data_IF_797497324531
#
_entry.id   IF_797497324531
#
_cell.length_a   1.000
_cell.length_b   1.000
_cell.length_c   1.000
_cell.angle_alpha   90.00
_cell.angle_beta   90.00
_cell.angle_gamma   90.00
#
_symmetry.space_group_name_H-M   'P 1'
#
loop_
_entity.id
_entity.type
_entity.pdbx_description
1 polymer ?
#
# COMPACT_ATOMS: atom_id res chain seq x y z
N UNK A 1 -12.28 -10.51 9.93
CA UNK A 1 -12.64 -10.08 8.43
C UNK A 1 -11.70 -10.59 7.86
N UNK A 2 -12.38 -11.28 6.80
CA UNK A 2 -11.42 -11.73 5.80
C UNK A 2 -10.38 -11.56 4.89
N UNK A 3 -10.23 -9.87 4.89
CA UNK A 3 -10.05 -8.65 4.33
C UNK A 3 -8.35 -8.50 4.63
N UNK A 4 -8.25 -8.70 6.07
CA UNK A 4 -7.18 -8.84 6.76
C UNK A 4 -6.14 -9.75 6.11
N UNK A 5 -6.71 -11.34 6.25
CA UNK A 5 -6.12 -12.52 6.06
C UNK A 5 -5.82 -12.38 4.60
N UNK A 6 -6.35 -11.70 3.54
CA UNK A 6 -6.13 -11.93 2.16
C UNK A 6 -4.48 -10.71 2.50
N UNK A 7 -4.35 -9.86 3.04
CA UNK A 7 -3.30 -8.50 2.87
C UNK A 7 -2.23 -9.40 3.95
N UNK A 8 -2.77 -10.57 4.76
CA UNK A 8 -1.53 -10.71 5.17
C UNK A 8 -0.98 -12.27 4.55
N UNK A 9 -1.80 -13.00 3.67
CA UNK A 9 -1.62 -13.79 2.81
C UNK A 9 -0.70 -13.20 1.59
N UNK A 10 -1.35 -11.99 1.10
CA UNK A 10 -0.62 -11.48 0.05
C UNK A 10 1.13 -11.30 0.84
N UNK A 11 1.14 -10.38 1.46
CA UNK A 11 2.34 -10.24 2.07
C UNK A 11 3.58 -11.34 2.12
N UNK A 12 2.76 -12.45 3.28
CA UNK A 12 3.41 -14.04 2.80
C UNK A 12 4.06 -14.46 1.53
N UNK A 13 3.03 -14.37 0.96
CA UNK A 13 3.48 -14.80 -0.93
C UNK A 13 4.72 -14.04 -1.24
N UNK A 14 4.41 -12.36 -1.02
CA UNK A 14 5.70 -11.75 -1.44
C UNK A 14 6.82 -11.80 -0.49
N UNK A 15 7.27 -11.89 0.53
CA UNK A 15 7.94 -12.39 0.97
C UNK A 15 8.65 -13.69 0.61
N UNK A 16 7.96 -14.51 0.16
CA UNK A 16 8.65 -15.54 -0.13
C UNK A 16 9.09 -15.78 -1.99
N UNK A 17 8.32 -14.61 -2.97
CA UNK A 17 8.66 -14.69 -4.01
C UNK A 17 10.30 -13.46 -4.26
N UNK A 18 10.30 -12.78 -2.72
CA UNK A 18 11.64 -12.03 -2.52
C UNK A 18 12.58 -13.06 -2.36
N UNK A 19 12.30 -13.90 -1.65
CA UNK A 19 13.37 -14.67 -1.05
C UNK A 19 14.30 -15.70 -2.24
N UNK A 20 13.33 -16.34 -3.62
CA UNK A 20 13.47 -16.42 -4.47
C UNK A 20 14.36 -16.13 -5.62
N UNK A 21 13.50 -14.67 -5.85
CA UNK A 21 14.13 -13.53 -6.89
C UNK A 21 15.28 -13.03 -6.37
N UNK A 22 15.63 -12.40 -5.02
CA UNK A 22 16.63 -11.65 -4.27
C UNK A 22 16.65 -12.86 -3.12
N UNK A 23 17.82 -13.86 -3.19
CA UNK A 23 18.17 -14.71 -2.57
C UNK A 23 19.17 -13.61 -1.29
N UNK A 24 19.17 -14.29 -0.17
CA UNK A 24 19.40 -13.35 1.02
C UNK A 24 20.31 -13.75 1.89
N UNK A 25 21.91 -13.52 1.41
CA UNK A 25 22.46 -11.82 2.28
C UNK A 25 22.81 -10.91 1.13
N UNK A 26 22.46 -11.02 0.26
CA UNK A 26 23.43 -10.21 -1.10
C UNK A 26 22.81 -8.44 -0.92
N UNK A 27 21.46 -8.68 -0.97
CA UNK A 27 20.78 -7.15 -2.09
C UNK A 27 21.00 -5.98 -0.59
N UNK A 28 20.57 -6.31 0.56
CA UNK A 28 21.19 -5.07 1.47
C UNK A 28 22.08 -5.37 2.20
N UNK A 29 23.01 -6.03 1.74
CA UNK A 29 24.51 -6.31 2.23
C UNK A 29 25.42 -5.47 1.07
N UNK A 30 25.38 -5.73 -0.03
CA UNK A 30 25.96 -5.45 -0.94
C UNK A 30 25.66 -3.45 -1.03
N UNK A 31 24.04 -3.18 -0.90
CA UNK A 31 23.97 -1.90 -1.13
C UNK A 31 24.94 -1.13 0.66
N UNK A 32 24.66 -2.12 1.82
CA UNK A 32 25.57 -1.57 2.77
C UNK A 32 26.93 -1.11 2.60
N UNK A 33 27.50 -2.18 2.02
CA UNK A 33 29.53 -2.10 1.10
C UNK A 33 29.32 -1.07 0.53
N UNK A 34 28.47 -0.66 -0.51
CA UNK A 34 28.60 0.84 -1.27
C UNK A 34 28.56 2.12 -0.20
N UNK A 35 27.55 1.64 0.44
CA UNK A 35 27.30 3.17 1.42
C UNK A 35 27.11 2.61 3.14
N UNK A 36 28.59 2.39 3.67
CA UNK A 36 28.14 2.25 5.20
C UNK A 36 26.98 2.92 6.15
N UNK A 37 26.46 3.55 6.00
CA UNK A 37 25.16 4.42 6.71
C UNK A 37 24.43 3.62 6.47
N UNK A 38 23.71 2.74 5.97
CA UNK A 38 22.68 1.81 5.69
C UNK A 38 22.99 0.69 7.06
N UNK A 39 24.52 0.27 7.42
CA UNK A 39 24.44 -0.38 8.05
C UNK A 39 23.67 -0.49 9.40
N UNK A 40 23.24 0.92 9.53
CA UNK A 40 22.57 1.56 10.87
C UNK A 40 21.24 1.63 10.81
N UNK A 41 20.98 0.99 9.78
CA UNK A 41 19.36 0.88 9.61
C UNK A 41 18.96 -0.60 9.36
N UNK A 42 17.50 -0.67 10.27
CA UNK A 42 17.15 -1.97 10.53
C UNK A 42 16.55 -2.53 9.09
N UNK A 43 17.22 -3.65 8.59
CA UNK A 43 17.19 -4.10 7.55
C UNK A 43 15.75 -4.47 7.03
N UNK A 44 14.64 -4.31 8.44
CA UNK A 44 13.37 -4.71 8.15
C UNK A 44 12.68 -3.60 7.84
N UNK A 45 12.99 -2.12 7.74
CA UNK A 45 12.40 -0.93 6.99
C UNK A 45 12.21 -0.46 5.92
N UNK A 46 13.00 -1.74 4.98
CA UNK A 46 13.33 -1.76 3.43
C UNK A 46 12.25 -3.06 2.89
N UNK A 47 13.00 -4.30 3.86
CA UNK A 47 12.12 -5.48 3.31
C UNK A 47 10.69 -5.59 3.39
N UNK A 48 10.08 -5.22 4.94
CA UNK A 48 8.82 -5.32 5.02
C UNK A 48 7.76 -4.67 3.91
N UNK A 49 8.01 -3.49 3.43
CA UNK A 49 7.59 -2.80 2.77
C UNK A 49 7.49 -3.30 1.38
N UNK A 50 8.76 -3.47 0.98
CA UNK A 50 9.26 -4.15 0.03
C UNK A 50 8.10 -5.57 -0.37
N UNK A 51 8.06 -6.74 0.61
CA UNK A 51 7.60 -7.59 0.66
C UNK A 51 5.93 -7.66 0.76
N UNK A 52 5.43 -6.63 1.34
CA UNK A 52 3.77 -6.31 1.09
C UNK A 52 3.44 -5.57 0.01
N UNK A 53 4.81 -4.70 -1.06
CA UNK A 53 4.00 -4.41 -2.42
C UNK A 53 3.87 -5.49 -2.91
N UNK A 54 5.36 -6.56 -3.05
CA UNK A 54 5.32 -7.49 -4.25
C UNK A 54 4.13 -8.52 -4.33
N UNK A 55 3.66 -8.94 -2.34
CA UNK A 55 3.01 -9.51 -2.15
C UNK A 55 1.26 -8.92 -2.79
N UNK A 56 1.08 -7.58 -2.28
CA UNK A 56 -0.61 -7.53 -3.08
C UNK A 56 -0.64 -7.15 -4.35
N UNK A 57 0.62 -6.40 -5.26
CA UNK A 57 0.91 -6.09 -6.56
C UNK A 57 0.32 -7.47 -7.39
N UNK A 58 1.14 -8.40 -7.41
CA UNK A 58 0.77 -9.87 -8.24
C UNK A 58 -0.20 -10.83 -7.62
N UNK A 59 -0.31 -10.53 -5.81
CA UNK A 59 -1.40 -11.79 -5.74
C UNK A 59 -2.82 -10.61 -6.49
N UNK A 60 -2.98 -9.72 -6.22
CA UNK A 60 -3.98 -9.35 -7.43
C UNK A 60 -3.94 -9.21 -8.53
N UNK A 61 -2.63 -9.13 -8.91
CA UNK A 61 -3.19 -9.73 -10.41
C UNK A 61 -3.02 -10.77 -10.54
N UNK A 62 -2.90 -12.46 -9.81
CA UNK A 62 -3.27 -13.54 -10.11
C UNK A 62 -4.24 -13.33 -10.03
N UNK A 63 -5.18 -13.02 -9.05
CA UNK A 63 -6.61 -13.10 -8.56
C UNK A 63 -6.93 -12.69 -9.22
N UNK A 64 -7.01 -11.01 -10.14
CA UNK A 64 -8.05 -10.72 -11.03
C UNK A 64 -8.13 -11.56 -12.50
N UNK A 65 -6.65 -12.56 -12.74
CA UNK A 65 -6.64 -13.09 -14.20
C UNK A 65 -7.74 -14.60 -13.76
N UNK A 66 -6.97 -14.94 -12.35
CA UNK A 66 -8.19 -16.05 -12.33
C UNK A 66 -9.63 -16.28 -12.12
N UNK A 67 -9.97 -14.77 -11.51
CA UNK A 67 -11.33 -14.52 -11.46
C UNK A 67 -11.88 -14.34 -12.72
N UNK A 68 -11.17 -13.74 -13.84
CA UNK A 68 -11.58 -13.43 -15.35
C UNK A 68 -12.00 -14.50 -15.56
N UNK A 69 -10.85 -15.64 -15.76
CA UNK A 69 -11.02 -16.94 -16.48
C UNK A 69 -11.91 -17.89 -15.91
N UNK A 70 -11.95 -17.72 -14.34
CA UNK A 70 -13.54 -18.22 -13.95
C UNK A 70 -14.72 -17.44 -14.65
N UNK A 71 -14.62 -16.34 -14.65
CA UNK A 71 -16.23 -15.75 -15.54
C UNK A 71 -16.36 -16.17 -16.63
N UNK A 72 -15.44 -16.89 -17.73
CA UNK A 72 -16.13 -17.20 -18.66
C UNK A 72 -16.76 -18.85 -18.13
N UNK A 73 -16.56 -19.19 -17.44
CA UNK A 73 -17.37 -20.28 -17.36
C UNK A 73 -18.88 -20.41 -16.30
N UNK A 74 -18.91 -19.35 -15.45
CA UNK A 74 -19.50 -19.24 -15.09
C UNK A 74 -20.29 -17.62 -15.09
N UNK A 75 -21.44 -17.81 -15.72
CA UNK A 75 -21.91 -16.48 -16.01
C UNK A 75 -22.24 -15.38 -14.69
N UNK A 76 -21.98 -13.88 -14.89
CA UNK A 76 -22.39 -13.14 -13.74
C UNK A 76 -23.55 -13.77 -12.70
N UNK A 77 -22.93 -13.60 -11.55
CA UNK A 77 -23.61 -14.21 -9.72
C UNK A 77 -22.90 -14.14 -9.50
N UNK A 78 -22.92 -13.55 -8.22
CA UNK A 78 -22.48 -13.62 -6.74
C UNK A 78 -21.00 -14.71 -6.31
N UNK A 79 -20.37 -15.13 -7.85
CA UNK A 79 -18.69 -15.69 -7.09
C UNK A 79 -17.70 -14.83 -6.50
N UNK A 80 -17.85 -13.61 -6.95
CA UNK A 80 -17.01 -12.44 -6.19
C UNK A 80 -16.23 -13.60 -4.89
N UNK A 81 -17.27 -13.46 -3.67
CA UNK A 81 -16.89 -14.15 -2.78
C UNK A 81 -15.93 -15.25 -2.45
N UNK A 82 -16.35 -16.50 -3.60
CA UNK A 82 -15.69 -17.12 -4.29
C UNK A 82 -14.48 -16.76 -4.95
N UNK A 83 -14.45 -16.45 -5.60
CA UNK A 83 -13.25 -15.56 -5.92
C UNK A 83 -12.03 -14.67 -4.99
N UNK A 84 -12.74 -14.23 -4.08
CA UNK A 84 -11.88 -14.04 -2.76
C UNK A 84 -11.12 -15.22 -2.32
N UNK A 85 -11.70 -16.19 -1.95
CA UNK A 85 -11.67 -17.42 -1.13
C UNK A 85 -10.79 -18.30 -1.89
N UNK A 86 -10.68 -18.32 -3.49
CA UNK A 86 -10.03 -18.34 -4.04
C UNK A 86 -8.47 -17.64 -4.46
N UNK A 87 -8.35 -16.74 -4.57
CA UNK A 87 -7.25 -15.49 -4.17
C UNK A 87 -6.51 -15.60 -3.33
N UNK A 88 -7.38 -16.39 -2.13
CA UNK A 88 -6.41 -16.54 -0.62
C UNK A 88 -6.12 -17.67 -0.39
N UNK A 89 -7.12 -18.94 -1.33
CA UNK A 89 -6.52 -20.23 -1.25
C UNK A 89 -5.47 -20.27 -2.66
N UNK A 90 -5.32 -19.33 -3.10
CA UNK A 90 -4.33 -19.41 -4.23
C UNK A 90 -2.98 -19.05 -3.57
N UNK A 91 -3.23 -17.52 -3.05
CA UNK A 91 -1.73 -16.88 -2.33
C UNK A 91 -1.50 -18.17 -1.33
N UNK A 92 -2.22 -19.05 -0.31
CA UNK A 92 -2.14 -20.02 0.50
C UNK A 92 -1.53 -21.51 -0.25
N UNK A 93 -1.81 -21.29 -1.55
CA UNK A 93 -1.21 -22.65 -2.20
C UNK A 93 0.57 -21.71 -2.40
N UNK A 94 0.36 -20.82 -3.06
CA UNK A 94 2.03 -20.53 -3.44
C UNK A 94 2.66 -20.37 -2.40
N UNK A 95 2.20 -19.77 -1.02
CA UNK A 95 2.81 -19.97 0.53
C UNK A 95 3.07 -21.69 0.71
N UNK A 96 2.53 -22.75 0.22
CA UNK A 96 2.47 -23.85 0.28
C UNK A 96 3.68 -24.69 -0.66
N UNK A 97 3.56 -24.05 -1.95
CA UNK A 97 4.28 -24.61 -2.82
C UNK A 97 5.61 -24.41 -2.42
N UNK A 98 5.89 -22.97 -2.19
CA UNK A 98 7.04 -22.21 -1.74
C UNK A 98 7.62 -22.64 -0.58
N UNK A 99 6.79 -23.39 0.31
CA UNK A 99 7.55 -24.24 1.39
C UNK A 99 7.99 -25.16 1.30
N UNK A 100 7.88 -26.40 0.15
CA UNK A 100 8.16 -27.16 -0.07
C UNK A 100 9.39 -26.50 -0.85
N UNK A 101 10.11 -25.68 -1.88
CA UNK A 101 11.11 -25.38 -2.27
C UNK A 101 12.46 -24.86 -0.64
N UNK A 102 11.86 -24.34 0.43
CA UNK A 102 12.47 -24.23 1.47
C UNK A 102 12.77 -24.99 2.55
N UNK A 103 12.19 -26.59 2.65
CA UNK A 103 12.56 -27.51 2.95
C UNK A 103 13.26 -28.31 2.49
N UNK A 104 14.02 -27.93 1.39
CA UNK A 104 15.31 -28.63 0.44
C UNK A 104 16.12 -27.46 0.65
N UNK A 105 15.99 -26.35 1.49
CA UNK A 105 17.21 -24.73 1.58
C UNK A 105 16.81 -24.26 2.89
N UNK A 106 17.47 -24.68 3.91
CA UNK A 106 17.23 -24.12 5.57
C UNK A 106 16.68 -22.79 5.79
N UNK A 107 16.10 -22.91 6.62
CA UNK A 107 14.69 -21.13 6.91
C UNK A 107 16.45 -20.73 7.88
N UNK A 108 16.31 -19.23 7.06
CA UNK A 108 17.18 -18.66 7.87
C UNK A 108 15.97 -17.30 8.64
N UNK A 109 16.82 -16.97 9.83
CA UNK A 109 16.19 -15.93 10.87
C UNK A 109 16.41 -14.70 9.91
N UNK A 110 15.61 -13.81 10.51
CA UNK A 110 15.68 -12.10 10.07
C UNK A 110 16.91 -12.35 11.26
N UNK A 111 17.81 -12.02 10.85
CA UNK A 111 19.27 -11.74 11.67
C UNK A 111 18.63 -10.32 11.98
N UNK A 112 19.06 -10.14 13.50
CA UNK A 112 18.63 -8.74 14.03
C UNK A 112 20.42 -8.04 13.74
N UNK A 113 20.18 -7.10 12.74
CA UNK A 113 21.51 -6.39 12.87
C UNK A 113 21.74 -5.16 13.99
N UNK A 114 23.02 -5.26 14.07
CA UNK A 114 23.69 -4.50 15.17
C UNK A 114 22.67 -3.11 15.14
N UNK A 115 21.91 -3.22 16.61
CA UNK A 115 20.63 -1.71 16.66
C UNK A 115 22.24 -0.56 16.98
N UNK A 116 21.86 0.36 16.31
CA UNK A 116 22.26 1.74 16.61
C UNK A 116 21.14 2.39 17.52
N UNK A 117 20.89 2.62 18.39
CA UNK A 117 19.48 3.18 18.91
C UNK A 117 19.28 4.20 18.18
N UNK A 118 20.19 5.39 18.38
CA UNK A 118 19.49 6.44 17.77
C UNK A 118 19.27 6.57 16.33
N UNK A 119 19.80 6.02 14.92
CA UNK A 119 19.36 6.16 13.91
C UNK A 119 18.19 5.43 13.70
N UNK A 120 18.01 4.31 14.33
CA UNK A 120 16.65 3.86 14.59
C UNK A 120 15.57 4.47 14.93
N UNK A 121 15.88 5.03 16.08
CA UNK A 121 14.91 6.00 16.75
C UNK A 121 14.62 6.84 15.62
N UNK A 122 14.98 8.18 14.83
CA UNK A 122 14.70 8.69 14.18
C UNK A 122 13.98 8.25 12.66
N UNK A 123 14.86 7.19 11.84
CA UNK A 123 13.49 6.65 11.16
C UNK A 123 12.52 5.92 11.06
N UNK A 124 12.48 4.98 12.60
CA UNK A 124 11.18 5.21 13.52
C UNK A 124 9.77 6.05 13.20
N UNK A 125 10.54 6.88 14.18
CA UNK A 125 9.76 8.13 14.27
C UNK A 125 9.11 8.86 13.19
N UNK A 126 10.17 9.44 12.32
CA UNK A 126 9.63 9.75 10.77
C UNK A 126 8.83 8.40 10.33
N UNK A 127 8.87 7.34 10.28
CA UNK A 127 7.98 6.69 9.73
C UNK A 127 6.79 6.53 10.36
N UNK A 128 6.35 7.18 11.93
CA UNK A 128 5.20 6.59 12.43
C UNK A 128 4.70 8.50 12.32
N UNK A 129 5.16 9.43 11.93
CA UNK A 129 4.80 10.54 11.47
C UNK A 129 4.47 10.47 9.69
N UNK A 130 4.77 9.65 9.37
CA UNK A 130 4.89 9.46 7.57
C UNK A 130 3.10 8.39 7.90
N UNK A 131 3.15 8.10 9.07
CA UNK A 131 1.54 7.56 9.15
C UNK A 131 0.88 7.87 9.45
N UNK A 132 0.77 9.00 10.69
CA UNK A 132 0.00 9.76 11.23
C UNK A 132 -0.51 10.65 10.05
N UNK A 133 0.53 11.33 9.17
CA UNK A 133 0.76 12.07 7.84
C UNK A 133 -0.62 11.72 6.84
N UNK A 134 -0.54 9.58 6.35
CA UNK A 134 -1.48 9.36 6.04
C UNK A 134 -2.54 9.17 6.36
N UNK A 135 -2.85 9.00 7.39
CA UNK A 135 -4.49 8.51 8.11
C UNK A 135 -4.76 10.29 8.42
N UNK A 136 -4.32 11.24 8.56
CA UNK A 136 -4.69 12.23 8.45
C UNK A 136 -5.26 12.66 6.99
N UNK A 137 -4.51 12.61 5.81
CA UNK A 137 -4.66 12.37 4.32
C UNK A 137 -6.13 11.88 4.27
N UNK A 138 -6.03 10.92 4.56
CA UNK A 138 -7.78 9.66 4.05
C UNK A 138 -8.57 10.28 5.15
N UNK A 139 -8.50 10.64 6.32
CA UNK A 139 -9.71 11.29 6.67
C UNK A 139 -10.57 12.96 6.12
N UNK A 140 -9.50 13.29 5.72
CA UNK A 140 -9.89 14.83 5.25
C UNK A 140 -10.24 14.40 3.61
N UNK A 141 -9.78 13.18 3.08
CA UNK A 141 -9.64 13.10 1.48
C UNK A 141 -11.50 12.20 1.14
N UNK A 142 -11.24 11.19 2.36
CA UNK A 142 -12.10 10.30 1.86
C UNK A 142 -13.22 9.31 3.39
N UNK A 143 -13.96 9.41 3.67
CA UNK A 143 -14.26 9.06 5.34
C UNK A 143 -15.64 8.52 5.20
N UNK A 144 -16.25 7.15 5.53
CA UNK A 144 -17.42 7.08 6.23
C UNK A 144 -17.68 7.96 7.48
N UNK A 145 -18.88 8.69 7.36
CA UNK A 145 -19.56 9.16 8.61
C UNK A 145 -21.19 8.93 8.60
N UNK A 146 -21.03 8.09 9.50
CA UNK A 146 -22.45 7.40 10.24
C UNK A 146 -22.76 6.80 8.97
N UNK A 147 -23.56 6.52 8.35
CA UNK A 147 -24.01 5.84 6.64
C UNK A 147 -23.21 6.58 5.59
N UNK A 148 -23.34 8.05 5.57
CA UNK A 148 -22.67 8.83 4.16
C UNK A 148 -21.08 8.82 4.24
N UNK A 149 -20.60 8.65 2.82
CA UNK A 149 -19.57 8.49 2.67
C UNK A 149 -19.19 9.80 1.92
N UNK A 150 -17.87 10.19 3.06
CA UNK A 150 -17.96 11.81 2.41
C UNK A 150 -16.56 11.52 1.65
N UNK A 151 -16.40 12.59 0.58
CA UNK A 151 -15.15 12.87 -0.40
C UNK A 151 -15.14 14.13 -0.20
N UNK A 152 -13.43 14.74 0.34
CA UNK A 152 -13.46 15.41 -0.29
C UNK A 152 -13.47 16.70 -1.53
N UNK A 153 -13.79 18.26 -1.74
CA UNK A 153 -14.38 18.55 -2.90
C UNK A 153 -13.31 18.54 -4.09
N UNK A 154 -12.06 19.09 -3.79
CA UNK A 154 -11.02 18.50 -4.51
C UNK A 154 -10.61 17.38 -5.22
N UNK A 155 -11.41 16.22 -4.43
CA UNK A 155 -10.76 14.95 -5.24
C UNK A 155 -11.92 14.09 -5.59
N UNK A 156 -13.06 14.92 -5.34
CA UNK A 156 -14.88 14.13 -5.29
C UNK A 156 -15.32 13.49 -7.14
N UNK A 157 -14.52 14.41 -7.96
CA UNK A 157 -14.40 13.98 -9.46
C UNK A 157 -13.88 12.57 -9.65
N UNK A 158 -12.74 12.49 -9.36
CA UNK A 158 -12.37 11.14 -9.43
C UNK A 158 -12.66 9.69 -8.24
N UNK A 159 -12.58 10.07 -7.20
CA UNK A 159 -13.37 8.82 -5.99
C UNK A 159 -14.56 8.29 -6.25
N UNK A 160 -15.52 9.82 -6.59
CA UNK A 160 -16.74 9.17 -6.69
C UNK A 160 -17.34 7.80 -7.93
N UNK A 161 -16.86 7.87 -9.04
CA UNK A 161 -16.95 6.74 -10.17
C UNK A 161 -16.16 5.74 -9.90
N UNK A 162 -14.74 6.12 -8.66
CA UNK A 162 -13.82 4.48 -8.26
C UNK A 162 -14.67 4.25 -6.75
N UNK A 163 -15.83 4.67 -6.53
CA UNK A 163 -16.35 4.35 -5.40
C UNK A 163 -17.24 3.19 -5.99
N UNK A 164 -17.75 3.61 -6.89
CA UNK A 164 -18.94 2.51 -7.50
C UNK A 164 -18.03 1.48 -8.46
N UNK A 165 -16.81 1.72 -9.16
CA UNK A 165 -16.22 0.67 -9.33
C UNK A 165 -15.69 -0.41 -8.35
N UNK A 166 -14.99 0.20 -7.17
CA UNK A 166 -14.67 -0.91 -6.01
C UNK A 166 -16.16 -1.54 -5.65
N UNK A 167 -17.12 -1.31 -5.66
CA UNK A 167 -18.37 -1.97 -5.15
C UNK A 167 -18.98 -2.73 -6.25
N UNK A 168 -18.67 -2.16 -7.48
CA UNK A 168 -18.73 -3.57 -8.58
C UNK A 168 -18.34 -4.62 -8.39
N UNK A 169 -16.65 -4.34 -8.25
CA UNK A 169 -15.72 -5.57 -8.09
C UNK A 169 -16.35 -6.16 -6.77
N UNK A 170 -16.51 -6.14 -5.83
CA UNK A 170 -17.05 -6.38 -4.85
C UNK A 170 -18.17 -7.43 -4.94
N UNK A 171 -18.94 -6.88 -5.56
CA UNK A 171 -20.49 -7.80 -5.74
C UNK A 171 -20.38 -8.52 -7.06
N UNK A 172 -19.41 -8.83 -7.65
CA UNK A 172 -18.87 -10.10 -8.29
C UNK A 172 -19.39 -9.39 -10.34
N UNK A 173 -19.77 -8.16 -10.29
CA UNK A 173 -19.67 -7.04 -11.48
C UNK A 173 -19.33 -7.38 -12.61
N UNK A 174 -19.19 -7.02 -13.80
CA UNK A 174 -18.41 -7.50 -14.59
C UNK A 174 -16.87 -7.12 -14.81
N UNK A 175 -15.94 -8.31 -14.76
CA UNK A 175 -14.44 -7.85 -14.67
C UNK A 175 -13.83 -7.26 -15.70
N UNK A 176 -14.42 -6.59 -17.09
CA UNK A 176 -14.17 -5.61 -18.16
C UNK A 176 -13.96 -4.28 -17.10
N UNK A 177 -12.64 -4.09 -18.03
CA UNK A 177 -12.37 -2.64 -17.84
C UNK A 177 -13.23 -1.60 -18.19
N UNK A 178 -14.41 -1.16 -17.96
CA UNK A 178 -15.43 -0.57 -18.16
C UNK A 178 -15.90 0.19 -17.02
N UNK A 179 -16.00 1.89 -16.44
CA UNK A 179 -16.71 2.68 -16.12
C UNK A 179 -18.16 2.00 -15.53
N UNK A 180 -18.45 1.42 -14.69
CA UNK A 180 -20.17 1.30 -14.42
C UNK A 180 -21.18 2.67 -15.16
N UNK A 181 -20.86 3.69 -15.11
CA UNK A 181 -21.72 4.99 -15.09
C UNK A 181 -20.89 5.23 -16.98
N UNK A 182 -19.56 4.73 -17.29
CA UNK A 182 -19.22 5.69 -18.68
C UNK A 182 -18.97 4.04 -19.54
N UNK A 183 -20.13 3.92 -20.13
CA UNK A 183 -19.88 2.59 -21.66
C UNK A 183 -18.72 2.95 -22.90
N UNK A 184 -18.19 1.93 -22.76
CA UNK A 184 -17.06 2.00 -23.88
C UNK A 184 -15.86 3.15 -23.51
N UNK A 185 -15.53 4.00 -22.72
CA UNK A 185 -14.50 4.71 -22.66
C UNK A 185 -13.34 4.39 -22.10
N UNK A 186 -13.32 3.37 -21.22
CA UNK A 186 -12.19 2.32 -20.59
C UNK A 186 -11.98 2.53 -19.75
N UNK A 187 -11.38 1.66 -18.79
CA UNK A 187 -10.51 2.04 -17.49
C UNK A 187 -9.10 2.39 -17.63
N UNK A 188 -8.84 3.39 -17.79
CA UNK A 188 -7.59 3.63 -18.29
C UNK A 188 -6.37 3.99 -16.90
N UNK A 189 -6.86 4.09 -15.88
CA UNK A 189 -6.09 4.49 -14.61
C UNK A 189 -5.90 3.26 -13.03
N UNK A 190 -5.40 3.02 -12.45
CA UNK A 190 -5.11 2.73 -11.31
C UNK A 190 -6.38 1.27 -11.18
N UNK A 191 -6.87 0.66 -12.55
CA UNK A 191 -7.60 -0.51 -12.30
C UNK A 191 -7.38 -2.03 -11.61
N UNK A 192 -6.05 -2.44 -11.00
CA UNK A 192 -5.54 -2.77 -10.28
C UNK A 192 -6.14 -2.54 -9.07
N UNK A 193 -5.84 -1.21 -8.24
CA UNK A 193 -6.19 -0.71 -7.17
C UNK A 193 -7.46 -0.99 -6.61
N UNK A 194 -7.98 -0.09 -7.51
CA UNK A 194 -9.54 -0.30 -7.33
C UNK A 194 -10.31 -1.72 -7.33
N UNK A 195 -9.38 -2.87 -8.20
CA UNK A 195 -9.77 -4.29 -8.05
C UNK A 195 -9.66 -4.76 -6.62
N UNK A 196 -8.38 -4.51 -6.01
CA UNK A 196 -7.83 -4.87 -4.55
C UNK A 196 -9.01 -4.78 -3.55
N UNK A 197 -9.37 -2.74 -3.80
CA UNK A 197 -10.94 -2.43 -2.84
C UNK A 197 -11.42 -3.19 -2.89
N UNK A 198 -12.12 -3.96 -4.21
CA UNK A 198 -13.39 -4.53 -4.10
C UNK A 198 -12.94 -6.04 -3.47
N UNK A 199 -11.61 -6.79 -3.57
CA UNK A 199 -11.79 -7.51 -2.51
C UNK A 199 -11.76 -7.56 -1.11
N UNK A 200 -10.77 -6.45 -1.27
CA UNK A 200 -11.06 -6.13 0.63
C UNK A 200 -12.46 -5.55 1.24
N UNK A 201 -13.13 -4.95 0.28
CA UNK A 201 -14.35 -4.81 0.64
C UNK A 201 -15.33 -5.87 0.73
N UNK A 202 -15.34 -7.09 -0.54
CA UNK A 202 -16.14 -8.25 -0.28
C UNK A 202 -15.63 -8.79 0.92
N UNK A 203 -13.79 -9.17 1.59
CA UNK A 203 -13.65 -9.40 2.59
C UNK A 203 -13.80 -8.46 3.99
N UNK A 204 -15.07 -7.67 3.98
CA UNK A 204 -16.00 -7.14 4.65
C UNK A 204 -15.35 -5.65 5.41
N UNK A 205 -14.40 -5.17 4.94
CA UNK A 205 -13.64 -3.59 4.97
C UNK A 205 -15.09 -2.50 4.42
N UNK A 206 -15.30 -1.68 5.15
CA UNK A 206 -15.90 -0.25 5.20
C UNK A 206 -15.04 -0.09 3.66
N UNK A 207 -16.28 0.87 2.45
CA UNK A 207 -15.91 1.49 1.44
C UNK A 207 -14.28 2.16 1.66
N UNK A 208 -14.64 3.41 2.56
CA UNK A 208 -13.77 3.70 2.65
C UNK A 208 -12.58 3.43 3.34
N UNK A 209 -12.43 2.50 3.82
CA UNK A 209 -11.13 1.39 4.50
C UNK A 209 -10.57 0.79 3.36
N UNK A 210 -11.76 0.13 1.99
CA UNK A 210 -11.19 -0.61 1.34
C UNK A 210 -10.39 0.05 0.47
N UNK A 211 -10.55 1.45 0.08
CA UNK A 211 -9.72 2.32 -0.11
C UNK A 211 -8.40 2.75 -0.05
N UNK A 212 -8.83 3.30 1.78
CA UNK A 212 -7.58 4.25 2.07
C UNK A 212 -6.72 3.25 3.00
N UNK A 213 -6.99 2.25 2.94
CA UNK A 213 -5.68 0.69 3.23
C UNK A 213 -4.57 0.73 2.78
N UNK A 214 -5.22 0.95 0.95
CA UNK A 214 -4.05 0.09 0.23
C UNK A 214 -3.37 1.39 0.18
N UNK A 215 -4.05 2.73 -0.10
CA UNK A 215 -3.30 3.70 -0.42
C UNK A 215 -2.49 4.32 1.09
N UNK A 216 -2.58 3.55 2.38
CA UNK A 216 -1.43 4.05 3.98
C UNK A 216 -0.79 3.22 3.15
N UNK A 217 -0.74 1.94 2.95
CA UNK A 217 0.45 0.67 3.31
C UNK A 217 1.11 1.00 1.73
N UNK A 218 0.60 1.65 1.11
CA UNK A 218 1.27 2.46 -0.40
C UNK A 218 2.44 3.53 -0.03
N UNK A 219 1.76 4.16 0.78
CA UNK A 219 2.91 5.72 1.10
C UNK A 219 3.20 5.33 2.22
N UNK A 220 3.19 4.38 3.09
CA UNK A 220 3.96 4.10 4.02
C UNK A 220 5.75 3.37 3.69
N UNK A 221 4.96 1.99 2.25
CA UNK A 221 5.98 1.34 1.35
C UNK A 221 6.82 2.32 0.70
N UNK A 222 6.22 3.59 0.11
CA UNK A 222 7.44 4.20 -0.57
C UNK A 222 7.75 5.13 -0.01
N UNK A 223 7.76 5.71 0.95
CA UNK A 223 7.94 6.58 1.95
C UNK A 223 9.31 5.93 2.87
N UNK A 224 9.32 4.54 2.95
CA UNK A 224 10.15 3.62 3.59
C UNK A 224 11.44 3.52 2.36
N UNK A 225 11.00 3.14 0.97
CA UNK A 225 12.14 3.25 -0.57
C UNK A 225 12.37 4.51 -0.78
N UNK A 226 12.19 5.76 -0.36
CA UNK A 226 12.09 7.34 -0.47
C UNK A 226 13.49 7.26 0.26
N UNK A 227 13.20 7.07 1.77
CA UNK A 227 14.16 7.55 2.80
C UNK A 227 15.27 6.65 2.27
N UNK A 228 15.15 5.13 2.43
CA UNK A 228 16.35 4.00 2.17
C UNK A 228 16.70 5.13 0.48
N UNK A 229 16.68 5.33 -0.76
CA UNK A 229 17.28 6.00 -1.42
C UNK A 229 18.45 6.85 -1.28
N UNK A 230 17.42 7.91 -0.38
CA UNK A 230 17.88 9.21 0.18
C UNK A 230 19.11 8.94 0.78
N UNK A 231 19.01 8.08 2.05
CA UNK A 231 20.27 7.80 2.77
C UNK A 231 21.54 7.41 1.41
N UNK A 232 21.00 6.36 0.54
CA UNK A 232 22.01 5.37 -0.26
C UNK A 232 22.34 6.67 -0.70
N UNK A 233 22.08 7.50 -1.46
CA UNK A 233 22.76 8.76 -2.40
C UNK A 233 23.51 9.57 -1.53
N UNK A 234 23.24 10.19 -0.10
CA UNK A 234 24.22 11.02 0.71
C UNK A 234 24.85 10.06 1.20
N UNK A 235 24.63 9.30 2.08
CA UNK A 235 25.71 8.38 2.89
C UNK A 235 25.38 9.01 4.50
N UNK A 236 24.11 9.71 4.57
CA UNK A 236 23.83 10.14 5.96
C UNK A 236 22.23 9.78 6.41
N UNK A 237 22.29 9.41 7.37
CA UNK A 237 20.41 8.89 7.85
C UNK A 237 19.61 10.11 8.10
N UNK A 238 19.87 11.22 8.54
CA UNK A 238 19.27 12.41 8.44
C UNK A 238 18.62 12.76 6.82
N UNK A 239 19.08 12.25 6.21
CA UNK A 239 18.42 12.41 4.79
C UNK A 239 17.10 11.51 4.91
N UNK A 240 16.95 10.52 5.30
CA UNK A 240 15.29 9.69 5.60
C UNK A 240 14.26 10.97 6.05
N UNK A 241 14.54 11.00 6.75
CA UNK A 241 13.43 12.30 7.79
C UNK A 241 13.15 13.75 6.93
N UNK A 242 14.55 13.72 6.14
CA UNK A 242 14.38 14.91 4.83
C UNK A 242 13.37 14.45 3.70
N UNK A 243 13.47 13.30 3.35
CA UNK A 243 13.09 12.90 2.35
C UNK A 243 11.87 12.75 2.43
N UNK A 244 11.10 12.29 3.31
CA UNK A 244 10.03 12.44 3.94
C UNK A 244 9.27 13.09 4.63
N UNK A 245 9.97 14.81 4.92
CA UNK A 245 9.28 16.37 4.59
C UNK A 245 9.23 16.52 3.46
N UNK A 246 10.55 16.42 2.92
CA UNK A 246 10.04 17.50 1.21
C UNK A 246 9.00 16.76 0.40
N UNK A 247 8.64 15.46 0.87
CA UNK A 247 7.67 14.67 -0.11
C UNK A 247 6.27 14.75 0.64
N UNK A 248 6.13 14.67 1.63
CA UNK A 248 5.10 15.63 2.38
C UNK A 248 4.33 16.82 2.09
N UNK A 249 5.44 18.25 1.77
CA UNK A 249 5.15 19.61 1.30
C UNK A 249 5.31 19.45 -0.04
N UNK A 250 5.33 18.34 -0.67
CA UNK A 250 5.77 18.36 -2.54
C UNK A 250 6.83 19.26 -3.03
N UNK A 251 7.83 19.53 -1.92
CA UNK A 251 8.99 20.07 -1.83
C UNK A 251 8.27 21.94 -2.26
N UNK A 252 7.82 21.88 -1.89
CA UNK A 252 7.02 23.05 -1.88
C UNK A 252 6.49 24.05 -0.73
N UNK A 253 6.61 25.44 -0.32
CA UNK A 253 6.04 26.31 0.58
C UNK A 253 4.68 26.68 0.84
N UNK A 254 4.14 26.47 -0.57
CA UNK A 254 2.97 27.42 -1.05
C UNK A 254 1.51 26.56 0.31
N UNK A 255 1.41 25.67 0.62
CA UNK A 255 1.15 25.40 1.58
C UNK A 255 1.07 26.24 3.25
N UNK A 256 2.17 26.36 3.59
CA UNK A 256 2.51 27.06 5.06
C UNK A 256 2.41 28.76 4.49
N UNK A 257 2.52 29.08 3.27
CA UNK A 257 1.86 30.35 2.71
C UNK A 257 0.36 30.71 2.68
N UNK A 258 0.03 29.69 2.31
CA UNK A 258 -1.69 29.89 2.31
C UNK A 258 -2.18 29.59 3.77
N UNK A 259 -1.74 28.60 4.75
CA UNK A 259 -1.74 28.70 6.08
C UNK A 259 -1.64 29.87 6.76
N UNK A 260 -0.13 30.40 6.60
CA UNK A 260 -0.39 32.05 7.19
C UNK A 260 -1.17 33.24 6.51
N UNK A 261 -1.55 33.25 5.38
CA UNK A 261 -2.39 33.91 4.84
C UNK A 261 -4.21 33.77 5.49
N UNK A 262 -4.22 32.82 6.10
CA UNK A 262 -5.58 32.01 6.61
C UNK A 262 -5.23 32.45 8.11
N UNK A 263 -4.17 32.72 8.92
CA UNK A 263 -4.06 33.28 10.29
C UNK A 263 -4.13 34.28 9.99
N UNK A 264 -3.61 35.28 9.41
CA UNK A 264 -3.03 36.30 9.25
C UNK A 264 -4.61 37.01 8.72
N UNK A 265 -5.64 36.80 8.21
CA UNK A 265 -7.03 36.86 7.81
C UNK A 265 -7.83 36.68 9.02
N UNK A 266 -7.18 36.23 10.05
CA UNK A 266 -7.85 36.02 11.57
C UNK A 266 -8.92 35.06 11.76
N UNK A 267 -8.29 33.88 10.95
CA UNK A 267 -8.95 32.75 10.79
C UNK A 267 -8.35 32.17 12.25
N UNK A 268 -9.18 30.88 12.92
CA UNK A 268 -8.56 30.10 13.96
C UNK A 268 -7.78 28.95 13.23
N UNK A 269 -6.96 28.65 14.14
CA UNK A 269 -5.61 27.21 13.94
C UNK A 269 -6.62 26.16 12.90
N UNK A 270 -7.78 25.93 13.34
CA UNK A 270 -9.26 24.83 12.67
C UNK A 270 -9.24 25.08 11.47
N UNK A 271 -9.35 26.05 11.75
CA UNK A 271 -10.16 26.98 10.07
C UNK A 271 -8.77 26.99 9.42
N UNK A 272 -7.75 27.61 9.49
CA UNK A 272 -6.95 27.69 8.82
C UNK A 272 -6.01 26.30 8.04
N UNK A 273 -6.41 25.16 8.56
CA UNK A 273 -6.03 24.08 8.53
C UNK A 273 -6.76 23.11 7.63
N UNK A 274 -8.56 23.51 7.38
CA UNK A 274 -9.01 23.57 6.42
C UNK A 274 -9.06 23.57 4.87
#
# INVERSE_FOLDING_TARGET
>A
MIALVYILAAWGLGYRLRSCLLPRPDFVDSLSEQTPALRKLPRSLLLLPMDLLIGLTLGTTVVYFAARLLGYFFPAGNWFPGALLWGLCLCLLGLFLLRISKLAKGGDAIQRGGRRLFPTLIVVSSSVLLLAFALFLTRKTYFLEGQTLQAGYTVFSDLSPHSALVRSFGAGGKLLTDYPHFAGAGLNYHFFFYFLGGILNAGGLPLDWAINLPSILGTLAFGSALGYSAVLLSGKVYAWPLSLLLFAFRSSFSGFVLFFEHLAMGLTWSEALE
#
